data_IF_059381891597
#
_entry.id   IF_059381891597
#
_cell.length_a   1.000
_cell.length_b   1.000
_cell.length_c   1.000
_cell.angle_alpha   90.00
_cell.angle_beta   90.00
_cell.angle_gamma   90.00
#
_symmetry.space_group_name_H-M   'P 1'
#
loop_
_entity.id
_entity.type
_entity.pdbx_description
1 polymer ?
#
# COMPACT_ATOMS: atom_id res chain seq x y z
N UNK A 1 0.66 -2.79 -1.21
CA UNK A 1 1.88 -2.90 -1.04
C UNK A 1 2.83 -3.60 -0.18
N UNK A 2 4.26 -3.43 -0.08
CA UNK A 2 5.35 -3.34 0.84
C UNK A 2 5.52 -1.96 1.63
N UNK A 3 6.48 -2.08 2.85
CA UNK A 3 6.29 -1.00 3.36
C UNK A 3 7.74 -0.64 3.93
N UNK A 4 8.30 0.34 4.18
CA UNK A 4 9.49 0.66 4.22
C UNK A 4 9.20 1.83 4.97
N UNK A 5 8.78 2.53 5.23
CA UNK A 5 8.78 4.11 5.48
C UNK A 5 7.71 4.71 5.98
N UNK A 6 7.33 6.13 6.59
CA UNK A 6 6.15 7.44 6.30
C UNK A 6 6.46 7.59 5.19
N UNK A 7 7.63 7.53 4.43
CA UNK A 7 7.49 8.02 3.06
C UNK A 7 7.03 7.45 2.07
N UNK A 8 6.59 6.55 2.21
CA UNK A 8 5.27 5.42 1.11
C UNK A 8 4.50 6.13 1.00
N UNK A 9 3.66 6.94 2.16
CA UNK A 9 2.93 8.03 1.66
C UNK A 9 2.65 8.97 1.31
N UNK A 10 3.84 9.36 1.29
CA UNK A 10 4.49 10.69 0.14
C UNK A 10 4.74 10.16 -1.42
N UNK A 11 5.10 9.20 -1.60
CA UNK A 11 5.51 8.37 -3.00
C UNK A 11 4.41 8.14 -3.25
N UNK A 12 3.61 7.39 -2.73
CA UNK A 12 2.26 6.75 -3.53
C UNK A 12 0.96 8.11 -3.37
N UNK A 13 0.87 9.44 -2.63
CA UNK A 13 0.25 10.20 -2.82
C UNK A 13 1.00 11.37 -4.26
N UNK A 14 1.88 11.45 -4.63
CA UNK A 14 2.66 11.85 -5.81
C UNK A 14 2.16 11.58 -6.69
N UNK A 15 1.69 10.14 -7.17
CA UNK A 15 1.18 9.52 -8.17
C UNK A 15 -0.02 9.87 -8.75
N UNK A 16 -0.99 9.59 -7.74
CA UNK A 16 -2.27 9.71 -7.56
C UNK A 16 -3.10 9.54 -6.37
N UNK A 17 -4.50 10.56 -6.48
CA UNK A 17 -5.23 10.67 -4.85
C UNK A 17 -5.53 9.16 -4.58
N UNK A 18 -4.86 9.06 -3.26
CA UNK A 18 -5.25 7.77 -2.89
C UNK A 18 -5.22 8.16 -1.08
N UNK A 19 -5.99 7.49 -0.27
CA UNK A 19 -6.24 7.24 1.10
C UNK A 19 -5.50 5.90 1.67
N UNK A 20 -5.43 6.11 2.86
CA UNK A 20 -4.34 4.95 3.48
C UNK A 20 -5.14 4.20 4.63
N UNK A 21 -4.73 3.05 4.80
CA UNK A 21 -5.55 2.63 6.01
C UNK A 21 -3.80 2.45 7.29
N UNK A 22 -4.13 2.85 8.42
CA UNK A 22 -2.95 3.06 9.11
C UNK A 22 -3.63 2.45 10.48
N UNK A 23 -2.80 2.50 11.20
CA UNK A 23 -2.74 2.14 12.94
C UNK A 23 -3.87 3.12 13.68
N UNK A 24 -4.82 2.99 14.86
CA UNK A 24 -5.43 4.29 15.29
C UNK A 24 -3.93 5.22 16.29
N UNK A 25 -3.08 4.42 16.47
CA UNK A 25 -1.81 5.37 17.48
C UNK A 25 -1.54 6.59 16.16
N UNK A 26 -1.34 6.32 14.84
CA UNK A 26 -0.98 7.35 14.55
C UNK A 26 -1.38 8.82 14.31
N UNK A 27 -2.79 8.77 14.97
CA UNK A 27 -4.11 9.81 14.95
C UNK A 27 -3.31 10.67 16.14
N UNK A 28 -2.69 10.04 17.10
CA UNK A 28 -2.19 10.61 18.18
C UNK A 28 -0.81 11.28 18.26
N UNK A 29 -0.23 10.99 16.93
CA UNK A 29 0.92 12.03 16.42
C UNK A 29 0.85 13.23 16.12
N UNK A 30 2.09 14.46 17.05
CA UNK A 30 1.44 15.58 16.51
C UNK A 30 2.21 15.89 14.98
N UNK A 31 1.59 16.85 14.50
CA UNK A 31 1.76 16.97 13.01
C UNK A 31 0.85 15.89 11.69
N UNK A 32 1.26 14.66 11.88
CA UNK A 32 1.29 13.49 11.46
C UNK A 32 -0.08 13.14 11.44
N UNK A 33 -0.69 13.38 11.97
CA UNK A 33 -2.10 13.22 12.52
C UNK A 33 -3.35 14.19 11.86
N UNK A 34 -2.29 14.88 11.65
CA UNK A 34 -3.15 16.13 10.54
C UNK A 34 -3.06 15.84 9.00
N UNK A 35 -1.88 15.36 8.58
CA UNK A 35 -1.65 14.54 7.05
C UNK A 35 -2.36 13.49 7.03
N UNK A 36 -2.79 13.12 7.94
CA UNK A 36 -3.42 11.54 7.63
C UNK A 36 -5.01 12.08 7.42
N UNK A 37 -5.35 12.45 8.68
CA UNK A 37 -6.86 13.55 8.08
C UNK A 37 -6.96 14.00 6.79
N UNK A 38 -6.15 14.83 6.60
CA UNK A 38 -6.10 15.81 5.40
C UNK A 38 -6.14 14.77 4.08
N UNK A 39 -5.67 13.35 4.08
CA UNK A 39 -5.16 12.26 3.54
C UNK A 39 -6.45 11.36 3.44
N UNK A 40 -7.44 11.87 4.32
CA UNK A 40 -8.94 10.55 4.69
C UNK A 40 -8.63 9.47 4.90
N UNK A 41 -7.45 8.94 5.47
CA UNK A 41 -6.88 7.92 6.08
C UNK A 41 -7.79 7.15 7.07
N UNK A 42 -7.73 5.81 6.59
CA UNK A 42 -8.61 4.90 7.50
C UNK A 42 -7.96 4.55 8.57
N UNK A 43 -8.46 4.52 9.87
CA UNK A 43 -7.67 4.20 11.14
C UNK A 43 -8.59 2.70 11.74
N UNK A 44 -7.49 1.63 11.66
CA UNK A 44 -7.73 0.61 12.14
C UNK A 44 -7.00 0.31 13.26
N UNK A 45 -8.27 0.06 14.76
CA UNK A 45 -7.45 -0.32 15.96
C UNK A 45 -7.45 -1.81 15.99
N UNK A 46 -6.36 -2.23 16.41
CA UNK A 46 -5.92 -4.05 15.70
C UNK A 46 -6.04 -5.13 16.97
N UNK A 47 -6.08 -4.28 17.89
CA UNK A 47 -6.51 -4.81 19.34
C UNK A 47 -8.10 -5.36 19.67
N UNK A 48 -8.52 -4.58 19.51
CA UNK A 48 -9.71 -4.82 20.06
C UNK A 48 -10.71 -5.58 18.96
N UNK A 49 -11.58 -7.16 19.06
CA UNK A 49 -12.16 -7.94 17.91
C UNK A 49 -13.52 -6.93 17.54
N UNK A 50 -14.09 -6.04 18.62
CA UNK A 50 -15.20 -5.66 18.00
C UNK A 50 -15.23 -4.40 17.14
N UNK A 51 -13.79 -3.68 17.46
CA UNK A 51 -13.34 -2.58 16.28
C UNK A 51 -13.22 -2.92 14.58
N UNK A 52 -12.64 -3.85 14.95
CA UNK A 52 -12.07 -4.76 14.10
C UNK A 52 -13.37 -4.61 12.65
N UNK A 53 -14.91 -5.16 12.84
CA UNK A 53 -15.77 -4.67 12.29
C UNK A 53 -16.35 -3.41 11.72
N UNK A 54 -16.19 -1.74 12.62
CA UNK A 54 -16.11 -0.70 12.06
C UNK A 54 -15.34 -0.30 11.27
N UNK A 55 -13.92 -0.72 11.35
CA UNK A 55 -13.26 -0.73 10.49
C UNK A 55 -13.35 -1.42 8.58
N UNK A 56 -13.68 -2.19 8.98
CA UNK A 56 -13.95 -3.19 7.42
C UNK A 56 -15.68 -2.45 7.12
N UNK A 57 -15.98 -1.75 7.48
CA UNK A 57 -17.61 -1.31 6.86
C UNK A 57 -17.04 0.26 6.63
N UNK A 58 -16.03 0.71 7.46
CA UNK A 58 -15.87 1.99 6.77
C UNK A 58 -14.89 1.84 5.35
N UNK A 59 -13.44 0.57 5.35
CA UNK A 59 -13.19 0.61 4.09
C UNK A 59 -14.16 0.25 3.52
N UNK A 60 -15.35 -0.67 3.38
CA UNK A 60 -15.98 -0.95 2.81
C UNK A 60 -16.90 0.42 1.65
N UNK A 61 -17.39 1.11 2.65
CA UNK A 61 -18.15 2.34 2.24
C UNK A 61 -17.38 3.36 1.64
N UNK A 62 -16.24 3.37 1.89
CA UNK A 62 -15.33 4.41 1.15
C UNK A 62 -14.76 3.25 -0.24
N UNK A 63 -14.20 2.08 -0.26
CA UNK A 63 -14.44 1.47 -1.89
C UNK A 63 -15.77 1.72 -2.48
N UNK A 64 -16.40 1.29 -2.06
CA UNK A 64 -18.31 1.63 -2.96
C UNK A 64 -18.43 3.26 -2.90
N UNK A 65 -17.79 4.05 -2.57
CA UNK A 65 -17.33 5.54 -3.19
C UNK A 65 -16.66 5.59 -4.14
N UNK A 66 -15.82 4.52 -4.71
CA UNK A 66 -15.08 4.92 -5.76
C UNK A 66 -13.29 5.15 -5.39
N UNK A 67 -13.28 5.23 -3.73
CA UNK A 67 -11.65 5.66 -3.44
C UNK A 67 -10.83 4.33 -3.69
N UNK A 68 -9.71 4.86 -3.82
CA UNK A 68 -8.60 3.69 -4.17
C UNK A 68 -7.83 3.69 -2.68
N UNK A 69 -7.49 2.91 -2.02
CA UNK A 69 -7.24 2.77 -0.69
C UNK A 69 -5.96 2.19 -0.89
N UNK A 70 -4.91 2.38 -0.28
CA UNK A 70 -3.30 1.82 0.31
C UNK A 70 -3.17 1.34 1.85
N UNK A 71 -3.04 -0.53 1.16
CA UNK A 71 -3.00 -1.27 2.38
C UNK A 71 -1.69 -1.83 2.25
N UNK A 72 -0.97 -1.32 3.44
CA UNK A 72 0.44 -2.46 3.79
C UNK A 72 0.57 -3.18 4.67
N UNK A 73 0.57 -5.52 3.96
CA UNK A 73 -0.45 -5.83 4.62
C UNK A 73 0.82 -6.64 5.30
N UNK A 74 2.23 -6.12 5.35
CA UNK A 74 3.20 -6.43 6.23
C UNK A 74 2.85 -6.08 7.88
N UNK A 75 2.22 -4.75 7.99
CA UNK A 75 1.60 -4.51 9.12
C UNK A 75 2.61 -3.89 10.38
N UNK A 76 3.80 -4.11 9.59
CA UNK A 76 4.77 -2.92 10.29
C UNK A 76 6.06 -2.55 9.41
N UNK A 77 6.57 -1.64 9.00
CA UNK A 77 7.80 -1.59 8.11
C UNK A 77 9.38 -1.91 8.45
N UNK A 78 10.02 -2.22 7.35
CA UNK A 78 11.21 -3.05 7.74
C UNK A 78 12.17 -2.15 7.29
N UNK A 79 13.57 -2.93 6.92
CA UNK A 79 14.82 -1.72 6.40
C UNK A 79 15.08 -1.38 4.71
N UNK A 80 13.42 -1.83 4.37
CA UNK A 80 13.76 -1.88 2.99
C UNK A 80 14.59 -2.56 1.96
N UNK A 81 14.78 -3.57 2.71
CA UNK A 81 15.82 -5.00 2.16
C UNK A 81 15.15 -5.95 1.81
N UNK A 82 14.17 -6.01 2.37
CA UNK A 82 13.13 -7.24 2.14
C UNK A 82 11.65 -7.25 2.30
N UNK A 83 10.95 -7.95 2.01
CA UNK A 83 8.85 -7.62 1.80
C UNK A 83 8.97 -8.80 3.10
N UNK A 84 8.07 -8.06 4.38
CA UNK A 84 7.66 -9.25 5.52
C UNK A 84 6.40 -9.84 5.16
N UNK A 85 6.57 -11.32 5.87
CA UNK A 85 5.12 -11.77 5.20
C UNK A 85 3.75 -11.17 5.62
N UNK A 86 3.00 -10.77 4.17
CA UNK A 86 1.41 -9.99 4.26
C UNK A 86 0.46 -11.11 4.90
N UNK A 87 -0.20 -10.18 6.24
CA UNK A 87 -1.58 -10.97 7.21
C UNK A 87 -2.14 -11.15 6.68
N UNK A 88 -2.95 -11.86 6.32
CA UNK A 88 -4.24 -11.91 5.18
C UNK A 88 -5.33 -11.85 6.31
N UNK A 89 -5.34 -11.46 7.37
CA UNK A 89 -6.21 -10.59 8.39
C UNK A 89 -6.70 -8.94 8.10
N UNK A 90 -5.03 -8.92 7.51
CA UNK A 90 -5.76 -7.18 6.80
C UNK A 90 -6.15 -7.33 5.74
N UNK A 91 -5.82 -8.11 4.87
CA UNK A 91 -6.77 -8.02 3.34
C UNK A 91 -8.20 -8.61 4.09
N UNK A 92 -8.85 -8.37 4.89
CA UNK A 92 -10.17 -9.13 5.64
C UNK A 92 -11.18 -7.89 4.21
N UNK A 93 -10.97 -6.74 3.56
CA UNK A 93 -11.48 -5.62 2.87
C UNK A 93 -11.59 -6.44 1.18
N UNK A 94 -10.52 -7.01 1.18
CA UNK A 94 -10.42 -7.81 -0.52
C UNK A 94 -11.68 -8.73 -0.32
N UNK A 95 -12.39 -9.08 0.07
CA UNK A 95 -13.71 -10.13 0.41
C UNK A 95 -14.57 -9.46 0.59
N UNK A 96 -15.00 -8.37 0.40
CA UNK A 96 -15.75 -7.78 0.60
C UNK A 96 -17.06 -7.40 -0.82
N UNK A 97 -18.33 -7.46 -1.01
CA UNK A 97 -19.12 -7.17 -2.16
C UNK A 97 -19.31 -5.60 -2.25
N UNK A 98 -18.50 -4.81 -3.43
CA UNK A 98 -19.10 -3.78 -3.57
C UNK A 98 -20.04 -3.31 -4.27
N UNK A 99 -21.17 -4.71 -4.52
CA UNK A 99 -23.07 -4.21 -5.01
C UNK A 99 -22.95 -5.64 -6.30
N UNK A 100 -23.32 -4.95 -6.87
CA UNK A 100 -24.38 -5.84 -8.12
C UNK A 100 -24.16 -4.91 -9.77
N UNK A 101 -23.64 -5.53 -10.53
CA UNK A 101 -24.13 -5.15 -11.88
C UNK A 101 -25.44 -5.30 -12.53
N UNK A 102 -25.67 -4.43 -13.31
CA UNK A 102 -26.66 -4.64 -13.79
C UNK A 102 -26.96 -5.73 -14.51
N UNK A 103 -25.99 -6.91 -14.46
CA UNK A 103 -26.16 -7.93 -14.97
C UNK A 103 -27.00 -9.11 -13.49
N UNK A 104 -26.71 -8.59 -12.64
CA UNK A 104 -26.73 -9.16 -11.08
C UNK A 104 -25.57 -9.89 -10.65
N UNK A 105 -24.45 -9.46 -11.50
CA UNK A 105 -23.62 -10.28 -11.25
C UNK A 105 -22.57 -9.36 -9.81
N UNK A 106 -22.16 -9.90 -8.67
CA UNK A 106 -21.58 -9.16 -7.75
C UNK A 106 -19.77 -8.79 -8.19
N UNK A 107 -19.88 -7.25 -7.79
CA UNK A 107 -18.80 -6.51 -7.95
C UNK A 107 -17.58 -6.69 -7.07
N UNK A 108 -16.89 -7.42 -7.23
CA UNK A 108 -15.55 -7.89 -6.49
C UNK A 108 -14.64 -6.67 -6.06
N UNK A 109 -14.28 -6.56 -5.28
CA UNK A 109 -12.71 -5.67 -4.93
C UNK A 109 -11.70 -5.74 -5.63
N UNK A 110 -10.98 -5.01 -6.36
CA UNK A 110 -9.70 -5.42 -6.89
C UNK A 110 -8.55 -4.82 -6.12
N UNK A 111 -8.03 -5.78 -5.98
CA UNK A 111 -6.28 -5.59 -5.50
C UNK A 111 -5.39 -5.31 -5.75
N UNK A 112 -4.97 -4.61 -6.52
CA UNK A 112 -3.47 -4.36 -6.73
C UNK A 112 -2.52 -4.31 -6.37
N UNK A 113 -1.31 -5.36 -6.81
CA UNK A 113 -0.25 -5.41 -6.07
C UNK A 113 0.74 -4.44 -6.42
N UNK A 114 1.32 -3.91 -5.64
CA UNK A 114 2.64 -2.76 -5.56
C UNK A 114 3.79 -2.68 -5.05
N UNK A 115 4.67 -3.01 -5.66
CA UNK A 115 6.02 -2.76 -5.64
C UNK A 115 6.69 -1.80 -5.15
N UNK A 116 7.52 -1.28 -3.84
CA UNK A 116 8.07 0.28 -3.55
C UNK A 116 9.72 -0.19 -3.15
N UNK A 117 10.38 0.14 -4.02
CA UNK A 117 11.73 0.18 -3.83
C UNK A 117 12.50 1.59 -3.61
N UNK A 118 13.34 2.05 -2.56
CA UNK A 118 14.27 2.82 -2.90
C UNK A 118 15.74 2.36 -3.25
N UNK A 119 15.71 2.99 -4.43
CA UNK A 119 16.92 2.10 -4.87
C UNK A 119 18.11 3.47 -5.24
N UNK A 120 17.89 4.60 -5.04
CA UNK A 120 19.09 5.29 -5.25
C UNK A 120 19.03 6.80 -4.70
N UNK A 121 20.39 7.08 -4.56
CA UNK A 121 20.33 8.91 -4.29
C UNK A 121 21.38 9.07 -5.30
N UNK A 122 20.98 10.78 -4.79
CA UNK A 122 21.78 11.32 -6.02
C UNK A 122 21.68 10.69 -7.86
N UNK A 123 20.71 9.71 -8.23
CA UNK A 123 20.95 8.62 -9.22
C UNK A 123 22.05 7.82 -9.21
N UNK A 124 22.68 7.68 -8.02
CA UNK A 124 23.35 6.58 -7.73
C UNK A 124 22.60 5.48 -7.05
N UNK A 125 22.98 4.11 -7.40
CA UNK A 125 22.23 3.22 -6.77
C UNK A 125 22.58 3.19 -5.50
N UNK A 126 21.92 2.60 -4.99
CA UNK A 126 22.23 2.98 -3.29
C UNK A 126 22.54 1.20 -2.86
N UNK A 127 23.16 0.76 -2.03
CA UNK A 127 23.65 -0.91 -1.73
C UNK A 127 23.03 -0.89 -0.36
N UNK A 128 22.57 -2.15 0.21
CA UNK A 128 22.13 -2.73 0.74
C UNK A 128 22.31 -2.41 2.17
N UNK A 129 23.13 -1.65 2.09
CA UNK A 129 23.79 -1.14 3.86
C UNK A 129 22.90 0.37 3.56
N UNK A 130 23.06 0.91 2.95
CA UNK A 130 22.90 2.58 2.75
C UNK A 130 21.03 2.35 2.69
N UNK A 131 20.32 1.37 2.24
CA UNK A 131 18.78 1.85 2.09
C UNK A 131 18.11 2.06 3.95
N UNK A 132 18.61 1.16 4.36
CA UNK A 132 17.87 1.60 6.18
C UNK A 132 17.99 2.98 6.36
N UNK A 133 18.83 4.03 5.45
CA UNK A 133 18.57 5.37 6.10
C UNK A 133 17.46 6.02 5.91
N UNK A 134 16.68 5.34 4.37
CA UNK A 134 15.07 5.54 4.34
C UNK A 134 14.24 5.11 5.00
N UNK A 135 14.61 4.03 5.53
CA UNK A 135 13.30 2.97 6.18
C UNK A 135 13.23 3.50 7.59
N UNK A 136 12.03 3.44 7.92
CA UNK A 136 11.58 3.88 9.57
C UNK A 136 11.18 2.83 10.04
N UNK A 137 11.69 2.04 11.38
CA UNK A 137 11.31 0.94 11.57
C UNK A 137 11.56 0.58 13.13
N UNK A 138 11.35 0.10 13.87
CA UNK A 138 11.30 -0.43 15.30
C UNK A 138 11.24 0.69 16.15
N UNK A 139 12.39 0.98 17.05
CA UNK A 139 12.20 2.36 17.73
C UNK A 139 12.81 3.35 17.52
N UNK A 140 12.84 3.62 16.05
CA UNK A 140 13.33 4.86 15.49
C UNK A 140 12.33 5.62 15.69
N UNK A 141 13.10 7.29 16.46
CA UNK A 141 12.94 8.69 16.42
C UNK A 141 12.51 9.26 15.49
N UNK A 142 11.38 9.88 15.26
CA UNK A 142 10.43 9.79 13.88
C UNK A 142 11.40 11.47 13.30
N UNK A 143 11.51 12.35 14.27
CA UNK A 143 11.79 13.83 14.21
C UNK A 143 13.31 13.33 13.36
N UNK A 144 14.32 13.17 14.41
CA UNK A 144 15.55 12.89 14.15
C UNK A 144 15.44 12.05 12.66
N UNK A 145 14.84 11.20 12.17
CA UNK A 145 15.03 10.16 11.24
C UNK A 145 14.71 11.41 9.81
N UNK A 146 13.70 11.92 10.33
CA UNK A 146 12.81 13.11 9.26
C UNK A 146 14.37 13.87 8.50
N UNK A 147 14.41 14.44 9.80
CA UNK A 147 15.89 15.36 9.24
C UNK A 147 16.95 15.09 9.09
N UNK A 148 17.47 13.86 9.58
CA UNK A 148 18.47 13.24 8.82
C UNK A 148 18.17 12.85 7.25
N UNK A 149 16.75 12.26 6.66
CA UNK A 149 16.99 11.99 5.32
C UNK A 149 16.56 12.80 4.49
N UNK A 150 16.24 14.54 5.27
CA UNK A 150 15.79 15.44 3.95
C UNK A 150 17.53 15.98 3.96
N UNK A 151 18.56 15.56 5.26
CA UNK A 151 19.46 16.35 4.63
C UNK A 151 20.35 15.52 3.45
N UNK A 152 19.51 14.38 3.64
CA UNK A 152 21.03 13.02 2.79
C UNK A 152 20.52 13.76 0.98
N UNK A 153 19.37 14.64 0.95
CA UNK A 153 19.07 14.63 -0.46
C UNK A 153 18.34 13.79 -1.09
N UNK A 154 17.87 14.28 -2.54
CA UNK A 154 16.80 13.05 -3.37
C UNK A 154 17.36 11.50 -3.21
N UNK A 155 15.98 11.05 -3.09
CA UNK A 155 16.25 9.61 -3.21
C UNK A 155 15.71 9.13 -4.51
N UNK A 156 15.86 7.99 -5.13
CA UNK A 156 15.44 7.61 -6.14
C UNK A 156 14.49 6.29 -6.11
N UNK A 157 12.99 6.53 -6.14
CA UNK A 157 12.18 5.45 -5.49
C UNK A 157 11.54 4.63 -7.26
N UNK A 158 11.65 3.07 -7.40
CA UNK A 158 11.19 2.77 -8.10
C UNK A 158 9.55 1.83 -7.32
N UNK A 159 8.37 2.13 -8.27
CA UNK A 159 7.45 1.62 -8.08
C UNK A 159 6.96 1.04 -8.99
N UNK A 160 6.22 -0.56 -8.70
CA UNK A 160 5.54 -0.86 -9.88
C UNK A 160 4.48 -1.44 -9.82
N UNK A 161 3.52 -1.61 -10.43
CA UNK A 161 1.90 -1.84 -10.26
C UNK A 161 1.87 -2.39 -11.17
N UNK A 162 1.62 -4.22 -10.51
CA UNK A 162 1.75 -5.28 -10.65
C UNK A 162 -0.04 -5.54 -11.33
N UNK A 163 -0.32 -6.87 -12.27
CA UNK A 163 -1.45 -7.27 -12.69
C UNK A 163 -2.38 -7.21 -11.48
N UNK A 164 -3.54 -6.74 -11.69
CA UNK A 164 -5.02 -6.56 -10.23
C UNK A 164 -5.37 -8.15 -10.26
N UNK A 165 -5.98 -8.35 -9.11
CA UNK A 165 -6.24 -9.74 -8.99
C UNK A 165 -7.46 -9.21 -7.87
N UNK A 166 -8.37 -10.58 -7.96
CA UNK A 166 -9.59 -10.24 -6.81
C UNK A 166 -9.43 -11.52 -6.23
N UNK A 167 -10.04 -11.46 -4.84
CA UNK A 167 -9.82 -12.73 -3.54
C UNK A 167 -10.76 -13.98 -4.29
N UNK A 168 -11.52 -13.90 -5.11
CA UNK A 168 -11.98 -14.94 -5.19
C UNK A 168 -11.23 -15.27 -6.48
N UNK A 169 -10.78 -14.69 -7.15
CA UNK A 169 -9.77 -15.53 -8.21
C UNK A 169 -8.98 -15.99 -7.95
N UNK A 170 -7.85 -15.39 -6.59
CA UNK A 170 -7.11 -16.02 -5.92
C UNK A 170 -7.57 -17.70 -4.98
N UNK A 171 -8.49 -17.34 -5.02
CA UNK A 171 -8.67 -19.00 -4.07
C UNK A 171 -9.47 -18.57 -2.83
N UNK A 172 -9.37 -16.99 -2.24
CA UNK A 172 -10.05 -16.74 -0.79
C UNK A 172 -8.72 -15.66 -0.63
N UNK A 173 -9.15 -15.16 0.60
CA UNK A 173 -7.98 -13.89 1.09
C UNK A 173 -6.61 -14.72 1.73
N UNK A 174 -6.40 -15.89 1.99
CA UNK A 174 -4.92 -16.18 2.55
C UNK A 174 -4.18 -16.46 1.08
N UNK A 175 -4.84 -17.10 0.24
CA UNK A 175 -4.30 -17.43 -1.12
C UNK A 175 -3.60 -15.72 -2.16
N UNK A 176 -4.62 -14.99 -1.82
CA UNK A 176 -4.52 -14.05 -2.68
C UNK A 176 -3.55 -13.21 -1.89
N UNK A 177 -3.41 -13.12 -0.49
CA UNK A 177 -2.33 -12.42 0.53
C UNK A 177 -0.69 -13.69 -0.08
N UNK A 178 -0.67 -14.49 0.02
CA UNK A 178 0.06 -15.16 -0.39
C UNK A 178 0.60 -14.66 -2.01
N UNK A 179 0.07 -15.01 -3.07
CA UNK A 179 -0.28 -14.37 -4.20
C UNK A 179 0.67 -13.05 -4.25
N UNK A 180 0.05 -11.68 -3.69
CA UNK A 180 0.42 -10.68 -3.37
C UNK A 180 1.84 -10.46 -2.98
N UNK A 181 2.36 -11.32 -1.93
CA UNK A 181 3.57 -11.14 -1.46
C UNK A 181 4.20 -11.61 -2.33
N UNK A 182 4.23 -12.51 -2.78
CA UNK A 182 5.28 -13.36 -3.61
C UNK A 182 5.44 -12.25 -5.50
N UNK A 183 4.51 -11.90 -5.60
CA UNK A 183 4.62 -10.74 -6.63
C UNK A 183 5.36 -9.72 -6.17
N UNK A 184 4.62 -8.86 -4.79
CA UNK A 184 5.69 -7.72 -4.33
C UNK A 184 6.96 -8.13 -4.71
N UNK A 185 7.04 -8.95 -3.35
CA UNK A 185 8.91 -9.34 -3.26
C UNK A 185 9.63 -10.03 -4.59
N UNK A 186 9.40 -10.20 -5.55
CA UNK A 186 9.89 -10.20 -6.47
C UNK A 186 10.27 -8.83 -7.52
N UNK A 187 8.79 -7.83 -7.68
CA UNK A 187 9.18 -6.64 -7.80
C UNK A 187 10.44 -5.86 -7.02
N UNK A 188 10.03 -5.99 -5.71
CA UNK A 188 11.44 -5.25 -5.11
C UNK A 188 12.60 -5.76 -5.39
N UNK A 189 12.74 -7.13 -5.44
CA UNK A 189 13.92 -7.81 -5.68
C UNK A 189 14.48 -7.21 -7.04
N UNK A 190 13.72 -7.10 -8.23
CA UNK A 190 13.99 -6.33 -9.50
C UNK A 190 14.93 -5.48 -9.41
N UNK A 191 13.99 -4.53 -8.82
CA UNK A 191 14.38 -2.90 -8.63
C UNK A 191 15.54 -2.98 -7.93
N UNK A 192 15.51 -3.34 -6.71
CA UNK A 192 16.88 -3.69 -6.39
C UNK A 192 18.13 -3.99 -6.50
N UNK A 193 18.21 -4.86 -7.53
CA UNK A 193 19.08 -5.85 -8.64
C UNK A 193 19.45 -4.39 -9.76
N UNK A 194 18.08 -3.36 -9.82
CA UNK A 194 18.81 -2.61 -11.21
C UNK A 194 18.08 -3.22 -12.71
N UNK A 195 17.35 -3.86 -12.49
CA UNK A 195 16.99 -5.03 -13.47
C UNK A 195 15.60 -3.56 -14.35
N UNK A 196 16.06 -3.69 -15.60
CA UNK A 196 14.42 -2.73 -16.30
C UNK A 196 13.51 -2.99 -15.58
N UNK A 197 12.49 -1.99 -16.03
CA UNK A 197 10.94 -2.73 -15.73
C UNK A 197 10.79 -3.62 -16.55
N UNK A 198 10.11 -4.40 -15.94
CA UNK A 198 8.67 -5.34 -17.14
C UNK A 198 8.24 -4.25 -18.11
N UNK A 199 7.97 -4.79 -18.80
CA UNK A 199 6.94 -3.90 -20.21
C UNK A 199 5.92 -4.10 -19.31
N UNK A 200 4.98 -3.04 -19.36
CA UNK A 200 3.57 -2.61 -18.97
C UNK A 200 3.03 -4.24 -19.95
N UNK A 201 2.19 -5.40 -19.04
CA UNK A 201 1.42 -6.13 -19.48
C UNK A 201 -0.06 -5.00 -20.18
N UNK A 202 -0.14 -4.88 -21.43
CA UNK A 202 -0.70 -3.61 -22.19
C UNK A 202 -1.98 -3.56 -20.97
N UNK A 203 -2.49 -2.48 -20.46
CA UNK A 203 -3.65 -1.97 -19.66
C UNK A 203 -4.67 -2.30 -20.50
N UNK A 204 -5.32 -3.48 -20.05
CA UNK A 204 -7.17 -3.23 -20.37
C UNK A 204 -7.43 -2.56 -19.42
N UNK A 205 -8.03 -1.37 -19.52
CA UNK A 205 -8.06 -0.28 -19.17
C UNK A 205 -9.69 -1.20 -17.91
N UNK A 206 -10.18 -1.13 -16.53
CA UNK A 206 -11.02 -1.13 -16.37
C UNK A 206 -12.34 -0.74 -16.81
N UNK A 207 -13.06 -1.50 -17.25
CA UNK A 207 -14.25 -0.79 -17.69
C UNK A 207 -15.12 0.13 -17.31
N UNK A 208 -15.24 1.09 -17.56
CA UNK A 208 -15.55 2.31 -17.24
C UNK A 208 -17.16 2.34 -16.56
N UNK A 209 -16.59 2.47 -15.21
CA UNK A 209 -17.58 2.62 -14.20
C UNK A 209 -17.81 4.01 -13.83
N UNK A 210 -18.27 4.64 -14.78
CA UNK A 210 -18.56 6.25 -14.60
C UNK A 210 -19.34 6.53 -15.79
N UNK A 211 -20.66 6.69 -15.52
CA UNK A 211 -21.25 7.41 -16.69
C UNK A 211 -22.98 7.05 -16.59
N UNK A 212 -23.58 7.58 -15.06
CA UNK A 212 -25.17 7.42 -15.35
C UNK A 212 -25.32 8.17 -13.56
N UNK A 213 -25.23 9.34 -13.77
CA UNK A 213 -25.92 10.00 -12.55
C UNK A 213 -26.18 11.58 -13.02
N UNK A 214 -27.39 11.83 -13.82
CA UNK A 214 -27.81 12.78 -14.42
C UNK A 214 -29.37 12.21 -13.90
#
# INVERSE_FOLDING_TARGET
ANHTSYFDILVFSSIKRVSFVAKSEVQTWPFFSTLARLQETVFVERTRRTKTGVARDEIRDRLVSGDTLVLFPEGTSNDGNQVLPFKSALMGAAETKLGTDASGKTIPVIVQPVSVAYVGLYGIPMGRENRPMFAWYGDMELVPHLWEALRMGPVDVVIEFHAPMTAEGAGGRKALAAAAETIVRKGQARALAGEPKHKPVAETPPAAIVEQAA
#
